data_IF_510668468223
#
_entry.id   IF_510668468223
#
_cell.length_a   1.000
_cell.length_b   1.000
_cell.length_c   1.000
_cell.angle_alpha   90.00
_cell.angle_beta   90.00
_cell.angle_gamma   90.00
#
_symmetry.space_group_name_H-M   'P 1'
#
loop_
_entity.id
_entity.type
_entity.pdbx_description
1 polymer ?
#
# COMPACT_ATOMS: atom_id res chain seq x y z
N UNK A 1 -11.05 30.04 -33.56
CA UNK A 1 -10.56 29.07 -31.92
C UNK A 1 -11.31 27.85 -32.01
N UNK A 2 -11.50 26.33 -32.57
CA UNK A 2 -11.86 25.21 -31.80
C UNK A 2 -11.80 25.18 -30.46
N UNK A 3 -12.60 25.12 -29.90
CA UNK A 3 -12.55 24.49 -28.86
C UNK A 3 -12.31 23.24 -28.34
N UNK A 4 -11.10 22.50 -28.40
CA UNK A 4 -10.45 21.29 -27.38
C UNK A 4 -11.14 20.82 -26.78
N UNK A 5 -12.17 19.52 -26.97
CA UNK A 5 -13.03 19.35 -26.16
C UNK A 5 -12.15 18.42 -25.32
N UNK A 6 -12.11 18.64 -23.95
CA UNK A 6 -11.45 17.26 -23.60
C UNK A 6 -12.11 16.00 -23.64
N UNK A 7 -11.54 14.96 -23.45
CA UNK A 7 -12.02 13.65 -23.56
C UNK A 7 -13.12 13.53 -22.10
N UNK A 8 -14.08 12.75 -22.72
CA UNK A 8 -15.01 12.58 -21.41
C UNK A 8 -13.94 11.29 -19.76
N UNK A 9 -14.13 12.16 -19.03
CA UNK A 9 -13.70 11.60 -17.91
C UNK A 9 -13.75 9.68 -17.50
N UNK A 10 -12.95 8.76 -17.74
CA UNK A 10 -13.19 7.40 -17.80
C UNK A 10 -14.06 7.35 -16.58
N UNK A 11 -13.30 8.15 -15.33
CA UNK A 11 -14.03 8.17 -13.60
C UNK A 11 -15.37 8.19 -13.57
N UNK A 12 -15.84 9.11 -14.47
CA UNK A 12 -17.38 9.33 -13.92
C UNK A 12 -18.16 8.02 -14.75
N UNK A 13 -17.80 7.70 -15.60
CA UNK A 13 -18.62 5.70 -16.05
C UNK A 13 -18.19 5.04 -15.30
N UNK A 14 -17.77 5.09 -14.11
CA UNK A 14 -17.47 4.16 -12.81
C UNK A 14 -18.24 4.81 -11.55
N UNK A 15 -19.04 6.15 -11.31
CA UNK A 15 -19.24 7.08 -10.35
C UNK A 15 -21.04 6.54 -9.89
N UNK A 16 -21.48 5.50 -10.93
CA UNK A 16 -22.88 5.33 -10.80
C UNK A 16 -23.16 4.25 -9.69
N UNK A 17 -22.15 3.18 -9.07
CA UNK A 17 -22.79 2.23 -8.10
C UNK A 17 -22.06 3.29 -6.82
N UNK A 18 -22.93 3.36 -6.29
CA UNK A 18 -22.83 3.72 -4.79
C UNK A 18 -22.51 2.54 -3.79
N UNK A 19 -20.99 2.67 -3.73
CA UNK A 19 -20.27 1.73 -2.85
C UNK A 19 -21.38 1.61 -1.53
N UNK A 20 -21.58 0.67 -1.25
CA UNK A 20 -22.02 -0.06 0.15
C UNK A 20 -21.33 0.72 1.37
N UNK A 21 -22.06 1.14 2.00
CA UNK A 21 -21.69 2.00 2.64
C UNK A 21 -21.24 0.88 4.06
N UNK A 22 -20.04 0.03 4.57
CA UNK A 22 -19.69 -1.21 5.08
C UNK A 22 -19.32 -0.18 6.33
N UNK A 23 -20.09 -0.52 7.61
CA UNK A 23 -20.35 0.24 8.73
C UNK A 23 -18.88 -0.16 9.78
N UNK A 24 -19.26 -1.51 9.76
CA UNK A 24 -18.09 -2.25 10.43
C UNK A 24 -17.70 -3.73 9.96
N UNK A 25 -16.05 -4.16 10.21
CA UNK A 25 -15.85 -5.60 9.65
C UNK A 25 -16.24 -6.66 10.58
N UNK A 26 -17.61 -8.02 10.46
CA UNK A 26 -17.38 -8.68 11.72
C UNK A 26 -19.14 -8.64 12.13
N UNK A 27 -19.06 -9.46 13.40
CA UNK A 27 -20.56 -9.80 13.77
C UNK A 27 -21.70 -8.43 14.76
N UNK A 28 -20.25 -7.82 14.93
CA UNK A 28 -20.74 -6.53 15.84
C UNK A 28 -19.64 -5.40 15.74
N UNK A 29 -20.43 -4.21 16.39
CA UNK A 29 -19.61 -3.18 15.96
C UNK A 29 -18.52 -2.89 16.81
N UNK A 30 -16.95 -2.40 16.14
CA UNK A 30 -16.07 -2.25 17.17
C UNK A 30 -16.18 -1.28 18.75
N UNK A 31 -15.29 -1.90 19.54
CA UNK A 31 -15.50 -0.92 20.88
C UNK A 31 -14.91 0.20 20.47
N UNK A 32 -14.43 0.80 19.99
CA UNK A 32 -13.16 2.18 19.61
C UNK A 32 -14.41 2.88 18.35
N UNK A 33 -13.85 4.14 18.25
CA UNK A 33 -13.99 4.79 17.36
C UNK A 33 -13.28 4.78 15.96
N UNK A 34 -13.68 5.11 14.94
CA UNK A 34 -12.40 5.25 13.54
C UNK A 34 -12.15 6.30 13.83
N UNK A 35 -11.89 7.16 14.61
CA UNK A 35 -10.87 8.32 14.79
C UNK A 35 -9.60 7.60 14.82
N UNK A 36 -8.66 8.56 14.19
CA UNK A 36 -7.16 8.25 14.91
C UNK A 36 -6.98 8.75 15.63
N UNK A 37 -6.57 7.34 16.24
CA UNK A 37 -6.10 7.13 18.38
C UNK A 37 -5.08 7.32 18.69
N UNK A 38 -3.89 6.38 18.94
CA UNK A 38 -3.03 6.39 19.38
C UNK A 38 -1.43 6.25 18.43
N UNK A 39 -0.60 7.34 18.12
CA UNK A 39 0.53 6.32 18.09
C UNK A 39 1.10 5.73 18.32
N UNK A 40 2.50 4.88 17.80
CA UNK A 40 2.97 3.77 18.18
C UNK A 40 4.25 3.94 19.26
N UNK A 41 4.30 3.66 20.17
CA UNK A 41 5.25 3.84 21.95
C UNK A 41 6.43 3.81 20.68
N UNK A 42 7.32 5.06 20.81
CA UNK A 42 8.58 5.66 20.73
C UNK A 42 9.58 5.26 22.06
N UNK A 43 10.79 4.76 21.44
CA UNK A 43 12.19 4.71 22.36
C UNK A 43 13.47 5.39 21.37
N UNK A 44 14.25 5.93 22.09
CA UNK A 44 15.83 5.57 21.35
C UNK A 44 16.12 4.61 20.62
N UNK A 45 15.43 3.36 20.66
CA UNK A 45 16.19 2.16 20.05
C UNK A 45 15.01 1.70 19.32
N UNK A 46 13.94 2.24 19.09
CA UNK A 46 13.01 1.88 18.22
C UNK A 46 12.74 2.84 16.82
N UNK A 47 13.35 3.96 17.08
CA UNK A 47 12.96 4.72 15.65
C UNK A 47 12.69 4.26 14.68
N UNK A 48 13.96 3.15 14.12
CA UNK A 48 13.79 2.80 12.54
C UNK A 48 12.90 1.97 12.43
N UNK A 49 12.30 1.47 13.57
CA UNK A 49 10.91 0.29 13.25
C UNK A 49 9.63 1.29 13.42
N UNK A 50 9.89 2.25 13.33
CA UNK A 50 8.19 3.89 13.46
C UNK A 50 8.09 3.41 11.82
N UNK A 51 6.67 3.35 11.81
CA UNK A 51 6.51 3.53 10.01
C UNK A 51 5.00 4.52 10.37
N UNK A 52 5.09 5.30 9.00
CA UNK A 52 3.90 5.96 9.11
C UNK A 52 2.58 5.30 8.96
N UNK A 53 1.71 5.68 9.66
CA UNK A 53 0.08 5.53 9.77
C UNK A 53 -0.43 4.56 8.29
N UNK A 54 -0.36 6.04 7.41
CA UNK A 54 -0.50 5.47 5.80
C UNK A 54 0.49 5.70 4.83
N UNK A 55 0.84 4.77 4.28
CA UNK A 55 1.56 4.87 2.82
C UNK A 55 0.70 5.18 1.59
N UNK A 56 0.93 6.20 0.84
CA UNK A 56 0.43 6.10 -0.61
C UNK A 56 1.49 6.32 -1.36
N UNK A 57 1.33 5.59 -2.99
CA UNK A 57 2.17 5.48 -4.23
C UNK A 57 1.59 5.67 -5.04
N UNK A 58 2.12 6.59 -6.06
CA UNK A 58 1.01 6.83 -7.13
C UNK A 58 2.12 6.79 -8.73
N UNK A 59 2.09 6.14 -9.56
CA UNK A 59 2.91 6.40 -10.63
C UNK A 59 2.14 6.05 -11.98
N UNK A 60 2.44 6.52 -13.43
CA UNK A 60 2.24 6.19 -14.33
C UNK A 60 3.13 5.43 -14.96
N UNK A 61 2.63 3.97 -15.88
CA UNK A 61 3.54 3.17 -16.55
C UNK A 61 2.96 2.55 -17.87
N UNK A 62 3.61 3.67 -18.81
CA UNK A 62 2.88 3.16 -20.14
C UNK A 62 1.63 3.52 -20.35
N UNK A 63 0.41 2.73 -20.45
CA UNK A 63 -0.93 3.19 -20.33
C UNK A 63 -1.19 2.75 -19.11
N UNK A 64 -0.97 2.51 -17.95
CA UNK A 64 -0.95 1.93 -16.83
C UNK A 64 -0.93 3.25 -15.68
N UNK A 65 -2.10 3.28 -15.10
CA UNK A 65 -1.86 4.15 -13.68
C UNK A 65 -1.96 3.44 -12.33
N UNK A 66 -0.77 3.67 -12.01
CA UNK A 66 -0.37 2.69 -10.42
C UNK A 66 -1.13 3.64 -9.12
N UNK A 67 -2.21 3.07 -8.61
CA UNK A 67 -2.05 3.79 -6.91
C UNK A 67 -1.92 2.51 -6.38
N UNK A 68 -1.27 2.98 -5.33
CA UNK A 68 -1.22 2.35 -4.15
C UNK A 68 -1.24 2.69 -2.81
N UNK A 69 -1.99 1.98 -1.96
CA UNK A 69 -1.99 2.73 -0.56
C UNK A 69 -1.96 1.56 0.68
N UNK A 70 -1.75 1.79 1.88
CA UNK A 70 -1.88 0.85 2.58
C UNK A 70 -1.38 1.48 4.56
N UNK A 71 -2.94 1.19 5.22
CA UNK A 71 -3.11 2.33 6.01
C UNK A 71 -3.72 1.51 7.45
N UNK A 72 -3.49 2.12 7.86
CA UNK A 72 -3.04 1.89 9.81
C UNK A 72 -4.97 1.14 9.92
N UNK A 73 -4.89 -0.23 10.13
CA UNK A 73 -6.03 -0.27 10.59
C UNK A 73 -6.98 0.05 11.87
N UNK A 74 -8.25 0.27 12.06
CA UNK A 74 -8.77 1.41 13.33
C UNK A 74 -8.27 0.62 14.73
N UNK A 75 -8.36 -0.93 14.62
CA UNK A 75 -8.43 -1.30 15.52
C UNK A 75 -6.61 -1.60 16.02
N UNK A 76 -5.36 -1.05 15.10
CA UNK A 76 -4.34 -1.34 15.90
C UNK A 76 -4.24 0.76 16.01
N UNK A 77 -4.58 1.63 15.12
CA UNK A 77 -4.51 2.59 15.89
C UNK A 77 -4.94 3.47 17.45
N UNK A 78 -6.57 2.11 17.42
CA UNK A 78 -7.26 2.32 18.61
C UNK A 78 -6.39 1.73 20.11
N UNK A 79 -5.26 0.83 19.83
CA UNK A 79 -4.09 -0.29 20.42
C UNK A 79 -2.86 0.91 20.82
N UNK A 80 -2.63 1.82 19.98
CA UNK A 80 -1.02 2.52 19.83
C UNK A 80 -0.24 1.59 18.40
N UNK A 81 -0.80 0.15 17.77
CA UNK A 81 -0.17 -0.77 17.26
C UNK A 81 0.02 0.07 15.98
N UNK A 82 1.39 -0.27 15.79
CA UNK A 82 2.16 -0.25 14.10
C UNK A 82 1.22 -0.49 13.45
N UNK A 83 1.38 -0.19 12.07
CA UNK A 83 0.63 -0.50 10.84
C UNK A 83 1.54 -1.59 10.79
N UNK A 84 0.38 -3.28 10.52
CA UNK A 84 1.29 -4.43 9.93
C UNK A 84 1.93 -4.62 8.67
N UNK A 85 0.92 -3.80 7.76
CA UNK A 85 1.09 -4.05 6.51
C UNK A 85 2.32 -3.48 6.09
N UNK A 86 3.39 -4.39 5.33
CA UNK A 86 4.97 -3.94 4.06
C UNK A 86 4.02 -3.55 2.81
N UNK A 87 4.52 -2.69 2.30
CA UNK A 87 4.03 -1.73 0.98
C UNK A 87 5.44 -1.85 0.55
N UNK A 88 5.98 -2.31 -0.94
CA UNK A 88 7.10 -1.61 -1.67
C UNK A 88 6.61 -1.59 -3.17
N UNK A 89 6.61 -0.39 -3.88
CA UNK A 89 6.59 -0.27 -4.98
C UNK A 89 8.58 0.33 -5.77
N UNK A 90 8.03 -0.27 -6.54
CA UNK A 90 9.75 -0.43 -7.05
C UNK A 90 9.25 -0.56 -9.04
N UNK A 91 10.48 0.49 -9.72
CA UNK A 91 10.59 0.12 -11.32
C UNK A 91 12.37 -0.26 -11.31
N UNK A 92 12.14 -1.43 -12.04
CA UNK A 92 13.68 -2.03 -12.38
C UNK A 92 13.76 -1.52 -14.34
N UNK A 93 14.50 -1.29 -14.44
CA UNK A 93 14.95 -0.90 -16.23
C UNK A 93 14.51 0.19 -16.30
N UNK A 94 14.40 0.09 -17.93
CA UNK A 94 14.08 1.41 -18.74
C UNK A 94 13.72 1.30 -19.88
N UNK A 95 12.30 1.84 -20.52
CA UNK A 95 11.85 1.42 -22.14
C UNK A 95 11.03 0.28 -21.76
N UNK A 96 11.62 -0.78 -22.81
CA UNK A 96 11.10 -1.88 -22.82
C UNK A 96 11.29 -3.15 -22.37
N UNK A 97 12.75 -2.91 -21.50
CA UNK A 97 12.82 -3.64 -20.15
C UNK A 97 12.54 -3.82 -18.84
N UNK A 98 11.75 -2.16 -18.48
CA UNK A 98 11.24 -1.93 -17.66
C UNK A 98 10.13 -2.53 -16.57
N UNK A 99 10.09 -3.29 -15.74
CA UNK A 99 9.77 -3.89 -14.97
C UNK A 99 9.14 -3.30 -13.62
N UNK A 100 7.83 -3.30 -13.10
CA UNK A 100 6.86 -1.88 -11.96
C UNK A 100 6.74 -3.64 -11.12
N UNK A 101 7.51 -3.76 -10.01
CA UNK A 101 7.33 -4.41 -9.04
C UNK A 101 6.14 -4.02 -7.90
N UNK A 102 4.80 -4.37 -7.68
CA UNK A 102 4.23 -3.85 -6.34
C UNK A 102 4.17 -5.18 -4.82
N UNK A 103 5.00 -4.89 -4.40
CA UNK A 103 4.98 -6.14 -3.08
C UNK A 103 4.34 -5.78 -2.13
N UNK A 104 3.20 -6.51 -1.63
CA UNK A 104 2.12 -6.84 -0.39
C UNK A 104 2.96 -7.85 0.83
N UNK A 105 2.89 -7.27 2.02
CA UNK A 105 3.09 -8.35 2.75
C UNK A 105 2.09 -7.64 4.42
N UNK A 106 1.65 -8.87 4.41
CA UNK A 106 0.88 -8.22 6.14
C UNK A 106 1.51 -9.22 6.92
N UNK A 107 1.30 -8.97 8.28
CA UNK A 107 2.06 -9.08 9.41
C UNK A 107 1.24 -10.20 10.10
N UNK A 108 1.38 -10.88 10.88
CA UNK A 108 1.02 -11.51 11.47
C UNK A 108 0.10 -11.02 13.01
N UNK A 109 -1.13 -11.08 13.36
CA UNK A 109 -1.69 -10.09 14.72
C UNK A 109 -0.91 -10.66 16.01
N UNK A 110 -0.57 -11.72 16.07
CA UNK A 110 -0.11 -12.35 17.16
C UNK A 110 1.18 -12.13 17.05
N UNK A 111 2.18 -11.92 16.13
CA UNK A 111 3.68 -12.01 15.81
C UNK A 111 4.14 -10.31 16.55
N UNK A 112 5.41 -10.95 17.34
CA UNK A 112 6.17 -9.70 18.00
C UNK A 112 6.90 -9.24 16.74
N UNK A 113 6.86 -7.94 16.64
CA UNK A 113 7.38 -6.76 15.67
C UNK A 113 7.37 -7.61 14.37
N UNK A 114 5.97 -8.03 14.02
CA UNK A 114 5.39 -8.16 12.78
C UNK A 114 5.00 -7.29 11.41
N UNK A 115 5.40 -6.10 11.76
CA UNK A 115 5.65 -4.70 10.79
C UNK A 115 7.06 -4.89 10.09
N UNK A 116 8.06 -5.06 10.82
CA UNK A 116 9.21 -5.25 9.97
C UNK A 116 9.57 -6.71 9.71
N UNK A 117 9.15 -7.97 9.99
CA UNK A 117 8.98 -8.93 9.09
C UNK A 117 8.32 -8.99 7.86
N UNK A 118 6.94 -7.67 7.97
CA UNK A 118 6.33 -7.59 6.60
C UNK A 118 7.48 -6.63 5.46
N UNK A 119 7.57 -6.09 6.04
CA UNK A 119 8.66 -4.76 5.90
C UNK A 119 9.82 -5.49 5.01
N UNK A 120 10.41 -6.04 5.35
CA UNK A 120 11.48 -7.30 5.16
C UNK A 120 11.55 -8.21 4.21
N UNK A 121 10.28 -8.44 3.98
CA UNK A 121 9.71 -9.40 3.12
C UNK A 121 9.47 -9.01 2.03
N UNK A 122 8.83 -7.74 1.84
CA UNK A 122 9.13 -7.15 0.93
C UNK A 122 9.88 -6.58 -0.17
N UNK A 123 11.30 -5.81 0.85
CA UNK A 123 12.41 -5.53 0.69
C UNK A 123 13.01 -6.67 -0.16
N UNK A 124 13.00 -8.05 0.94
CA UNK A 124 13.93 -8.93 0.22
C UNK A 124 13.09 -9.56 -0.91
N UNK A 125 11.62 -9.75 -1.42
CA UNK A 125 11.53 -10.04 -2.81
C UNK A 125 12.43 -8.98 -3.99
N UNK A 126 11.95 -7.56 -3.64
CA UNK A 126 12.61 -6.76 -4.14
C UNK A 126 13.74 -7.02 -4.71
N UNK A 127 14.48 -7.23 -3.70
CA UNK A 127 16.04 -7.19 -4.11
C UNK A 127 16.06 -8.37 -4.89
N UNK A 128 15.27 -9.53 -5.16
CA UNK A 128 15.26 -10.68 -5.77
C UNK A 128 14.77 -10.17 -6.75
N UNK A 129 14.12 -9.74 -7.29
CA UNK A 129 13.05 -9.14 -8.65
C UNK A 129 14.64 -7.98 -8.95
N UNK A 130 15.18 -7.36 -8.55
CA UNK A 130 16.37 -6.49 -8.73
C UNK A 130 17.18 -7.21 -9.43
N UNK A 131 17.81 -8.32 -9.20
CA UNK A 131 18.63 -9.10 -9.51
C UNK A 131 18.33 -9.93 -10.42
N UNK A 132 17.33 -10.08 -11.00
CA UNK A 132 16.36 -10.88 -12.12
C UNK A 132 15.88 -9.81 -13.14
N UNK A 133 15.57 -8.89 -13.11
CA UNK A 133 14.66 -8.11 -13.82
C UNK A 133 14.35 -7.81 -15.48
N UNK A 134 15.70 -8.09 -16.21
CA UNK A 134 15.81 -7.91 -17.34
C UNK A 134 15.75 -9.25 -17.95
N UNK A 135 15.94 -10.44 -16.97
CA UNK A 135 15.12 -11.53 -17.69
C UNK A 135 13.72 -11.90 -17.70
N UNK A 136 13.20 -11.34 -16.38
CA UNK A 136 12.19 -11.27 -16.36
C UNK A 136 11.21 -10.82 -17.07
N UNK A 137 11.81 -9.30 -17.34
CA UNK A 137 11.07 -8.76 -18.55
C UNK A 137 10.79 -9.04 -19.93
N UNK A 138 12.56 -9.94 -19.97
CA UNK A 138 11.58 -10.77 -21.34
C UNK A 138 10.94 -11.88 -21.31
N UNK A 139 10.51 -12.62 -20.19
CA UNK A 139 9.33 -13.51 -20.09
C UNK A 139 7.72 -13.23 -19.61
N UNK A 140 7.45 -11.81 -19.78
CA UNK A 140 6.18 -11.17 -19.80
C UNK A 140 5.57 -10.60 -20.66
#
# INVERSE_FOLDING_TARGET
SALHELPPDPAAAYATEERPAVGHLGDRPPTYDAEPAALPSATSENLDGLGPDTVLDGARYGTYTLRAASVRGDSARFRGEPRRDGLLTARFGAAESALVLVAVAGGRRDGEAAHLAAADACRWIGGAVARSHIRLSEDI
#
